data_IF_880103624167
#
_entry.id   IF_880103624167
#
_cell.length_a   1.000
_cell.length_b   1.000
_cell.length_c   1.000
_cell.angle_alpha   90.00
_cell.angle_beta   90.00
_cell.angle_gamma   90.00
#
_symmetry.space_group_name_H-M   'P 1'
#
loop_
_entity.id
_entity.type
_entity.pdbx_description
1 polymer ?
#
# COMPACT_ATOMS: atom_id res chain seq x y z
N UNK A 1 17.15 -22.97 -22.90
CA UNK A 1 16.56 -23.35 -21.29
C UNK A 1 17.07 -21.92 -20.34
N UNK A 2 18.57 -22.42 -20.78
CA UNK A 2 19.52 -21.23 -19.96
C UNK A 2 19.07 -19.96 -20.24
N UNK A 3 18.39 -19.15 -20.95
CA UNK A 3 18.06 -17.89 -21.75
C UNK A 3 17.15 -17.42 -21.14
N UNK A 4 16.29 -18.26 -20.53
CA UNK A 4 14.66 -17.82 -20.00
C UNK A 4 14.85 -17.74 -18.54
N UNK A 5 15.53 -18.55 -17.96
CA UNK A 5 16.05 -18.74 -16.56
C UNK A 5 16.56 -17.97 -16.19
N UNK A 6 17.90 -17.26 -17.20
CA UNK A 6 18.53 -15.92 -16.90
C UNK A 6 17.70 -14.57 -17.07
N UNK A 7 16.95 -14.35 -17.71
CA UNK A 7 15.67 -13.55 -17.93
C UNK A 7 15.08 -13.69 -16.76
N UNK A 8 14.33 -14.24 -16.37
CA UNK A 8 13.53 -14.57 -15.20
C UNK A 8 14.64 -14.39 -13.48
N UNK A 9 15.31 -14.42 -13.86
CA UNK A 9 16.99 -14.25 -12.88
C UNK A 9 16.68 -12.45 -12.43
N UNK A 10 17.18 -12.19 -13.82
CA UNK A 10 16.93 -10.63 -13.93
C UNK A 10 15.91 -9.57 -13.47
N UNK A 11 14.51 -10.11 -14.06
CA UNK A 11 12.99 -9.93 -13.52
C UNK A 11 13.09 -9.91 -12.39
N UNK A 12 13.35 -11.10 -11.42
CA UNK A 12 13.31 -11.38 -10.52
C UNK A 12 14.31 -9.82 -9.25
N UNK A 13 15.55 -9.92 -9.83
CA UNK A 13 16.41 -8.80 -8.92
C UNK A 13 15.94 -7.65 -8.96
N UNK A 14 15.28 -7.08 -10.35
CA UNK A 14 14.71 -6.21 -10.48
C UNK A 14 13.57 -5.47 -9.63
N UNK A 15 12.55 -6.73 -9.54
CA UNK A 15 11.62 -6.95 -8.62
C UNK A 15 11.59 -6.35 -6.86
N UNK A 16 12.84 -7.59 -6.40
CA UNK A 16 13.04 -7.12 -5.36
C UNK A 16 13.49 -5.77 -5.52
N UNK A 17 14.18 -5.31 -5.99
CA UNK A 17 14.86 -4.13 -5.74
C UNK A 17 13.83 -2.86 -5.84
N UNK A 18 12.76 -2.86 -6.28
CA UNK A 18 11.41 -2.51 -6.66
C UNK A 18 10.88 -2.37 -5.70
N UNK A 19 10.70 -3.69 -4.87
CA UNK A 19 10.24 -4.24 -3.33
C UNK A 19 10.99 -3.39 -2.69
N UNK A 20 12.03 -3.28 -2.27
CA UNK A 20 12.84 -2.56 -1.20
C UNK A 20 12.23 -1.15 -1.50
N UNK A 21 12.23 -0.53 -2.28
CA UNK A 21 11.75 1.01 -2.58
C UNK A 21 10.28 1.27 -2.40
N UNK A 22 9.51 0.16 -2.10
CA UNK A 22 7.84 0.07 -1.65
C UNK A 22 7.83 0.47 0.19
N UNK A 23 8.90 -1.16 0.73
CA UNK A 23 9.16 -0.75 1.94
C UNK A 23 9.77 0.82 2.70
N UNK A 24 10.40 1.26 1.86
CA UNK A 24 11.19 2.53 2.17
C UNK A 24 9.08 3.07 2.47
N UNK A 25 9.16 3.09 1.00
CA UNK A 25 7.72 4.51 1.01
C UNK A 25 7.13 3.82 1.73
N UNK A 26 6.54 2.67 2.55
CA UNK A 26 5.21 2.43 2.92
C UNK A 26 6.03 2.53 4.80
N UNK A 27 7.29 2.61 4.94
CA UNK A 27 8.14 3.41 6.40
C UNK A 27 7.71 4.91 6.21
N UNK A 28 7.80 5.39 4.85
CA UNK A 28 7.81 6.94 5.52
C UNK A 28 6.24 7.38 5.35
N UNK A 29 5.45 6.55 4.70
CA UNK A 29 4.36 6.72 4.65
C UNK A 29 3.39 6.45 6.11
N UNK A 30 3.88 5.36 6.77
CA UNK A 30 3.71 5.29 7.88
C UNK A 30 3.60 6.29 9.62
N UNK A 31 5.16 6.84 9.22
CA UNK A 31 5.42 7.95 10.02
C UNK A 31 4.87 9.31 9.60
N UNK A 32 4.54 9.36 8.49
CA UNK A 32 3.72 10.71 8.50
C UNK A 32 2.72 10.87 8.17
N UNK A 33 1.75 9.53 8.30
CA UNK A 33 0.35 9.37 9.13
C UNK A 33 0.51 9.22 10.59
N UNK A 34 1.04 8.70 11.37
CA UNK A 34 1.67 9.06 13.04
C UNK A 34 1.76 10.53 13.46
N UNK A 35 2.23 10.95 12.51
CA UNK A 35 2.35 12.86 12.83
C UNK A 35 0.96 13.22 12.62
N UNK A 36 0.49 12.83 11.22
CA UNK A 36 -1.06 13.24 11.26
C UNK A 36 -2.05 13.51 12.38
N UNK A 37 -1.83 12.03 12.57
CA UNK A 37 -3.00 11.34 13.71
C UNK A 37 -2.34 11.81 15.29
N UNK A 38 -1.24 12.08 15.71
CA UNK A 38 -0.65 12.80 16.76
C UNK A 38 -1.29 14.78 16.66
N UNK A 39 -1.61 14.81 15.78
CA UNK A 39 -2.22 16.23 15.67
C UNK A 39 -3.73 16.18 15.41
N UNK A 40 -3.96 15.16 15.15
CA UNK A 40 -5.38 14.77 14.56
C UNK A 40 -6.27 14.18 15.72
N UNK A 41 -5.70 13.43 16.01
CA UNK A 41 -5.97 12.85 17.29
C UNK A 41 -7.15 12.93 17.97
N UNK A 42 -7.60 12.47 19.18
CA UNK A 42 -8.90 12.14 20.26
C UNK A 42 -7.79 12.79 21.20
N UNK A 43 -6.92 12.20 21.56
CA UNK A 43 -6.37 12.78 22.94
C UNK A 43 -5.43 14.09 23.18
N UNK A 44 -4.97 15.03 22.72
CA UNK A 44 -4.74 15.78 22.49
C UNK A 44 -6.28 16.50 22.64
N UNK A 45 -7.12 16.63 21.68
CA UNK A 45 -8.25 17.46 22.09
C UNK A 45 -9.31 16.57 23.68
N UNK A 46 -8.91 15.52 23.98
CA UNK A 46 -9.62 15.10 25.21
C UNK A 46 -8.56 16.47 26.51
N UNK A 47 -7.29 16.47 26.42
CA UNK A 47 -6.00 16.82 27.53
C UNK A 47 -6.73 18.52 27.20
N UNK A 48 -6.58 19.08 25.97
CA UNK A 48 -7.21 20.44 25.51
C UNK A 48 -8.67 21.06 26.20
N UNK A 49 -9.54 19.80 26.15
CA UNK A 49 -10.64 20.07 27.03
C UNK A 49 -10.83 20.10 28.31
N UNK A 50 -10.33 19.02 28.96
CA UNK A 50 -9.96 18.77 30.36
C UNK A 50 -9.30 20.30 31.24
N UNK A 51 -8.11 20.47 30.33
CA UNK A 51 -7.03 21.72 30.97
C UNK A 51 -8.27 23.10 30.74
N UNK A 52 -9.16 23.32 29.91
CA UNK A 52 -9.99 24.42 29.54
C UNK A 52 -10.81 24.26 30.70
N UNK A 53 -11.71 23.43 30.50
CA UNK A 53 -12.48 22.78 31.94
C UNK A 53 -11.86 23.45 33.23
N UNK A 54 -10.12 23.11 33.52
CA UNK A 54 -10.04 23.36 35.10
C UNK A 54 -9.63 25.12 34.80
N UNK A 55 -9.12 25.80 33.80
CA UNK A 55 -8.85 27.07 33.78
C UNK A 55 -10.35 27.44 33.93
N UNK A 56 -11.41 27.37 33.28
CA UNK A 56 -12.98 27.73 33.43
C UNK A 56 -13.54 27.44 34.82
N UNK A 57 -13.33 26.70 35.47
CA UNK A 57 -13.57 26.29 37.07
C UNK A 57 -12.87 27.12 38.30
N UNK A 58 -11.18 27.48 37.96
CA UNK A 58 -10.59 28.57 38.52
C UNK A 58 -11.57 30.22 38.24
N UNK A 59 -11.70 30.38 36.76
CA UNK A 59 -12.05 31.38 36.22
C UNK A 59 -13.08 31.99 37.36
N UNK A 60 -13.06 33.46 38.36
CA UNK A 60 -14.35 34.30 38.61
C UNK A 60 -14.43 35.24 37.94
N UNK A 61 -13.93 35.82 36.91
CA UNK A 61 -14.42 36.60 35.84
C UNK A 61 -14.80 36.46 34.38
N UNK A 62 -15.73 36.70 33.54
CA UNK A 62 -16.25 36.98 32.18
C UNK A 62 -15.35 36.87 31.60
N UNK A 63 -14.56 37.75 31.69
CA UNK A 63 -13.02 37.92 30.71
C UNK A 63 -12.22 36.89 31.12
N UNK A 64 -12.26 36.34 32.09
CA UNK A 64 -11.65 34.93 32.08
C UNK A 64 -12.25 33.78 31.18
N UNK A 65 -13.31 33.52 31.58
CA UNK A 65 -13.69 32.07 30.95
C UNK A 65 -14.10 32.70 29.28
N UNK A 66 -14.10 33.79 28.93
CA UNK A 66 -14.12 34.13 27.41
C UNK A 66 -12.86 33.73 27.18
N UNK A 67 -11.66 34.23 27.33
CA UNK A 67 -10.05 34.25 27.48
C UNK A 67 -9.84 32.49 26.98
N UNK A 68 -10.52 31.62 28.12
CA UNK A 68 -10.06 30.16 28.10
C UNK A 68 -11.02 29.31 26.72
N UNK A 69 -12.19 30.11 26.78
CA UNK A 69 -12.48 29.61 25.42
C UNK A 69 -12.32 29.90 24.11
N UNK A 70 -11.52 31.30 24.57
CA UNK A 70 -10.92 31.42 22.62
C UNK A 70 -9.52 30.75 22.96
N UNK A 71 -9.34 30.38 23.59
CA UNK A 71 -7.53 29.47 23.80
C UNK A 71 -8.18 28.07 23.35
N UNK A 72 -9.25 27.95 23.71
CA UNK A 72 -9.83 26.32 23.15
C UNK A 72 -9.76 26.17 21.60
N UNK A 73 -10.23 27.32 21.27
CA UNK A 73 -10.76 27.41 19.66
C UNK A 73 -9.24 27.74 18.78
N UNK A 74 -8.42 28.16 19.56
CA UNK A 74 -7.23 28.73 18.65
C UNK A 74 -6.71 27.31 18.56
N UNK A 75 -6.33 26.70 19.92
CA UNK A 75 -5.50 25.51 19.62
C UNK A 75 -6.31 24.79 18.86
N UNK A 76 -7.61 23.75 18.66
CA UNK A 76 -8.07 23.62 17.89
C UNK A 76 -7.99 23.66 16.22
N UNK A 77 -7.86 24.70 16.11
CA UNK A 77 -7.39 25.42 14.70
C UNK A 77 -6.09 25.30 14.65
N UNK A 78 -5.26 25.35 15.40
CA UNK A 78 -4.01 25.26 15.25
C UNK A 78 -3.71 23.58 14.91
N UNK A 79 -4.22 22.93 15.79
CA UNK A 79 -4.13 21.11 15.43
C UNK A 79 -4.70 21.04 14.00
N UNK A 80 -5.77 21.37 13.34
CA UNK A 80 -5.95 21.07 11.71
C UNK A 80 -5.75 21.57 10.97
N UNK A 81 -4.78 22.66 11.82
CA UNK A 81 -3.98 23.31 10.25
C UNK A 81 -2.41 22.84 10.86
N UNK A 82 -1.60 22.41 11.20
CA UNK A 82 -0.47 21.41 11.51
C UNK A 82 -1.36 19.82 10.47
N UNK A 83 -2.02 19.75 11.02
CA UNK A 83 -2.87 18.09 10.00
C UNK A 83 -3.01 18.60 8.91
N UNK A 84 -3.75 19.62 8.39
CA UNK A 84 -3.32 20.23 7.02
C UNK A 84 -2.29 20.26 6.35
N UNK A 85 -1.17 20.79 6.86
CA UNK A 85 0.23 20.64 6.42
C UNK A 85 0.70 18.86 6.36
N UNK A 86 0.20 18.21 7.58
CA UNK A 86 0.94 16.79 7.25
C UNK A 86 0.30 16.08 5.89
N UNK A 87 -1.19 16.30 5.88
CA UNK A 87 -2.00 15.80 4.58
C UNK A 87 -0.95 16.58 3.12
N UNK A 88 -0.82 17.37 2.67
CA UNK A 88 0.09 18.28 1.88
C UNK A 88 1.29 17.50 1.74
N UNK A 89 2.37 17.20 3.13
CA UNK A 89 3.15 16.33 2.60
C UNK A 89 2.98 14.89 2.52
N UNK A 90 1.88 14.23 2.69
CA UNK A 90 1.46 13.21 2.49
C UNK A 90 1.20 13.15 0.63
N UNK A 91 0.85 14.05 0.59
CA UNK A 91 0.15 14.05 -1.11
C UNK A 91 1.60 14.49 -1.74
N UNK A 92 1.98 15.27 -1.64
CA UNK A 92 3.74 15.52 -2.16
C UNK A 92 4.94 14.41 -2.31
N UNK A 93 4.54 13.71 -1.43
CA UNK A 93 5.14 13.01 -1.48
C UNK A 93 4.86 11.38 -2.71
N UNK A 94 3.34 10.96 -2.05
CA UNK A 94 2.60 10.29 -2.78
C UNK A 94 2.41 10.74 -4.37
N UNK A 95 2.64 11.83 -5.15
CA UNK A 95 2.35 12.45 -6.41
C UNK A 95 4.38 11.95 -6.27
N UNK A 96 5.33 12.54 -5.68
CA UNK A 96 6.58 11.86 -6.23
C UNK A 96 6.71 10.31 -6.60
N UNK A 97 6.10 9.55 -5.61
CA UNK A 97 5.73 8.09 -5.48
C UNK A 97 5.60 7.61 -6.53
N UNK A 98 4.16 8.42 -7.10
CA UNK A 98 3.26 7.81 -8.58
C UNK A 98 4.15 7.83 -9.91
N UNK A 99 4.49 9.48 -10.19
CA UNK A 99 5.37 9.79 -10.76
C UNK A 99 6.51 9.02 -11.46
N UNK A 100 7.18 8.74 -9.84
CA UNK A 100 8.34 7.98 -10.45
C UNK A 100 8.17 6.36 -10.97
N UNK A 101 7.11 5.85 -9.85
CA UNK A 101 6.25 4.14 -10.80
C UNK A 101 5.97 4.37 -12.02
N UNK A 102 5.54 5.30 -11.97
CA UNK A 102 5.27 5.59 -13.87
C UNK A 102 6.17 5.38 -15.10
N UNK A 103 6.89 5.97 -14.67
CA UNK A 103 8.31 6.30 -15.24
C UNK A 103 8.88 4.96 -15.43
N UNK A 104 8.81 4.52 -14.04
CA UNK A 104 9.80 3.47 -13.93
C UNK A 104 9.31 1.84 -14.53
N UNK A 105 8.21 1.79 -14.49
CA UNK A 105 7.29 0.54 -14.72
C UNK A 105 6.12 0.77 -16.18
N UNK A 106 6.19 1.65 -16.55
CA UNK A 106 5.07 2.04 -17.49
C UNK A 106 3.35 2.30 -16.94
N UNK A 107 3.14 2.19 -15.66
CA UNK A 107 2.04 1.71 -15.44
C UNK A 107 1.56 3.61 -14.93
N UNK A 108 -0.18 3.94 -15.66
CA UNK A 108 -0.45 4.81 -15.51
C UNK A 108 -1.50 4.86 -14.11
N UNK A 109 -0.34 5.10 -13.13
CA UNK A 109 -1.02 5.49 -11.26
C UNK A 109 -1.48 7.03 -11.81
N UNK A 110 -2.96 6.67 -11.61
CA UNK A 110 -3.62 7.88 -11.41
C UNK A 110 -3.23 9.48 -10.62
N UNK A 111 -3.79 10.05 -10.89
CA UNK A 111 -3.30 11.58 -9.66
C UNK A 111 -4.02 11.25 -8.48
N UNK A 112 -3.21 10.95 -7.34
CA UNK A 112 -4.17 10.65 -5.79
C UNK A 112 -4.82 11.80 -5.77
N UNK A 113 -6.15 11.05 -5.09
CA UNK A 113 -7.02 11.66 -4.59
C UNK A 113 -7.19 12.91 -3.76
N UNK A 114 -6.94 14.14 -3.93
CA UNK A 114 -7.20 14.99 -2.74
C UNK A 114 -7.78 15.11 -1.81
N UNK A 115 -6.99 16.11 -0.47
CA UNK A 115 -8.21 15.90 0.92
C UNK A 115 -7.62 16.89 1.44
N UNK A 116 -8.56 18.27 2.16
CA UNK A 116 -8.21 18.76 2.83
C UNK A 116 -8.77 19.13 4.29
N UNK A 117 -8.71 19.49 5.13
CA UNK A 117 -9.12 19.31 6.44
C UNK A 117 -9.70 21.02 6.59
N UNK A 118 -10.06 21.57 5.21
CA UNK A 118 -10.45 23.09 5.57
C UNK A 118 -12.05 23.33 5.93
N UNK A 119 -12.44 22.33 5.54
CA UNK A 119 -13.95 22.27 5.99
C UNK A 119 -14.39 21.88 7.38
N UNK A 120 -13.74 21.14 7.80
CA UNK A 120 -13.48 21.01 9.32
C UNK A 120 -13.24 22.79 10.29
N UNK A 121 -11.93 23.15 9.89
CA UNK A 121 -11.03 24.56 9.88
C UNK A 121 -12.61 25.51 10.03
N UNK A 122 -13.02 25.41 8.98
CA UNK A 122 -14.50 26.30 8.74
C UNK A 122 -15.85 26.26 10.10
N UNK A 123 -16.12 24.53 9.93
CA UNK A 123 -16.89 24.34 11.21
C UNK A 123 -16.85 24.54 12.59
N UNK A 124 -15.29 24.78 12.78
CA UNK A 124 -15.21 25.21 13.74
C UNK A 124 -14.85 26.53 14.38
N UNK A 125 -14.34 27.35 13.18
CA UNK A 125 -14.75 28.78 13.45
C UNK A 125 -16.44 29.30 13.31
N UNK A 126 -16.88 28.67 12.70
CA UNK A 126 -18.80 28.59 12.78
C UNK A 126 -19.15 28.74 14.44
N UNK A 127 -18.48 27.35 14.61
CA UNK A 127 -19.13 27.06 16.54
C UNK A 127 -18.19 28.26 17.48
N UNK A 128 -17.04 28.73 17.18
CA UNK A 128 -16.23 30.04 17.27
C UNK A 128 -17.13 30.99 17.80
N UNK A 129 -17.89 31.79 16.09
CA UNK A 129 -18.52 33.22 16.13
C UNK A 129 -19.42 32.86 16.69
N UNK A 130 -20.35 30.98 16.74
CA UNK A 130 -21.89 31.15 17.70
C UNK A 130 -21.45 30.84 18.99
N UNK A 131 -20.42 31.17 19.30
CA UNK A 131 -20.06 30.72 20.53
C UNK A 131 -20.53 32.43 21.43
N UNK A 132 -19.30 33.17 20.37
CA UNK A 132 -18.93 34.35 20.74
C UNK A 132 -20.43 34.70 20.94
N UNK A 133 -21.28 35.01 19.94
CA UNK A 133 -22.36 35.66 19.88
C UNK A 133 -23.59 35.06 20.86
N UNK A 134 -23.59 33.80 21.24
CA UNK A 134 -24.63 33.22 22.73
C UNK A 134 -23.88 33.31 24.25
N UNK A 135 -22.79 33.78 24.07
CA UNK A 135 -21.27 33.91 25.37
C UNK A 135 -21.63 35.47 25.93
N UNK A 136 -21.41 36.48 24.86
CA UNK A 136 -22.31 37.96 25.27
C UNK A 136 -23.52 38.10 25.47
N UNK A 137 -24.79 37.59 25.16
CA UNK A 137 -25.89 37.58 25.51
C UNK A 137 -26.13 36.94 26.71
N UNK A 138 -25.60 35.60 27.43
CA UNK A 138 -25.28 34.81 28.38
C UNK A 138 -24.62 35.85 29.62
N UNK A 139 -23.59 36.69 28.76
CA UNK A 139 -22.99 37.47 30.44
C UNK A 139 -23.54 38.52 30.45
N UNK A 140 -24.63 39.13 29.83
CA UNK A 140 -25.42 40.12 29.94
C UNK A 140 -26.33 39.92 31.52
N UNK A 141 -27.06 38.61 31.05
CA UNK A 141 -27.38 37.71 32.24
C UNK A 141 -26.91 36.86 33.36
N UNK A 142 -26.06 36.79 33.45
CA UNK A 142 -24.51 35.99 33.90
C UNK A 142 -24.73 37.12 35.14
N UNK A 143 -24.77 37.97 35.19
CA UNK A 143 -24.38 38.91 36.37
C UNK A 143 -24.71 38.50 37.87
N UNK A 144 -25.49 37.10 37.45
CA UNK A 144 -26.24 36.28 38.82
C UNK A 144 -25.91 35.02 39.11
N UNK A 145 -24.20 34.79 39.68
CA UNK A 145 -24.09 33.79 40.09
C UNK A 145 -24.39 32.20 39.37
N UNK A 146 -23.56 32.23 38.13
CA UNK A 146 -24.14 30.68 37.81
C UNK A 146 -22.83 30.34 36.44
N UNK A 147 -21.29 30.58 37.48
CA UNK A 147 -20.12 29.48 37.00
C UNK A 147 -20.82 28.28 36.34
N UNK A 148 -21.76 26.89 37.11
CA UNK A 148 -22.09 26.25 36.42
C UNK A 148 -22.62 26.32 35.21
N UNK A 149 -23.38 27.31 34.77
CA UNK A 149 -23.81 27.45 33.33
C UNK A 149 -23.34 27.52 32.06
N UNK A 150 -21.89 28.30 32.73
CA UNK A 150 -20.60 28.04 31.60
C UNK A 150 -20.19 27.04 31.32
N UNK A 151 -19.50 26.26 32.54
CA UNK A 151 -19.20 25.06 32.22
C UNK A 151 -20.03 24.15 31.61
N UNK A 152 -21.40 23.64 31.54
CA UNK A 152 -22.16 22.53 30.97
C UNK A 152 -22.31 23.48 29.36
N UNK A 153 -22.17 24.55 29.65
CA UNK A 153 -22.39 25.25 27.92
C UNK A 153 -20.58 24.90 27.08
N UNK A 154 -19.78 24.52 27.99
CA UNK A 154 -18.42 24.63 27.58
C UNK A 154 -18.82 23.03 27.05
N UNK A 155 -18.90 22.29 27.87
CA UNK A 155 -19.17 20.73 27.71
C UNK A 155 -20.00 20.42 26.85
N UNK A 156 -21.01 20.99 26.11
CA UNK A 156 -21.99 20.99 24.79
C UNK A 156 -20.99 21.63 23.58
N UNK A 157 -20.22 22.28 23.81
CA UNK A 157 -19.43 23.25 22.61
C UNK A 157 -18.10 21.59 22.48
N UNK A 158 -17.65 21.33 23.49
CA UNK A 158 -16.11 20.61 23.28
C UNK A 158 -16.95 19.01 23.10
N UNK A 159 -17.89 18.92 22.89
CA UNK A 159 -18.88 17.84 22.13
C UNK A 159 -18.80 17.74 20.87
N UNK A 160 -19.08 18.75 20.03
CA UNK A 160 -19.33 19.32 18.91
C UNK A 160 -17.89 19.53 18.46
N UNK A 161 -16.51 20.35 19.02
CA UNK A 161 -15.68 20.20 18.08
C UNK A 161 -14.51 18.86 18.19
N UNK A 162 -15.25 17.86 19.45
CA UNK A 162 -14.52 16.70 19.06
C UNK A 162 -15.40 15.82 18.44
N UNK A 163 -17.02 15.86 17.77
CA UNK A 163 -17.31 15.67 16.73
C UNK A 163 -16.96 15.89 15.37
N UNK A 164 -16.27 17.21 15.23
CA UNK A 164 -15.80 17.41 14.22
C UNK A 164 -14.55 17.06 13.80
N UNK A 165 -13.89 16.69 14.86
CA UNK A 165 -12.03 16.26 14.95
C UNK A 165 -12.68 14.54 14.93
N UNK A 166 -13.44 13.52 15.10
CA UNK A 166 -13.79 12.36 14.74
C UNK A 166 -14.13 11.92 13.22
N UNK A 167 -14.92 13.21 12.75
CA UNK A 167 -15.35 13.00 11.58
C UNK A 167 -14.30 13.12 10.61
N UNK A 168 -13.71 14.24 11.05
CA UNK A 168 -11.74 14.67 10.28
C UNK A 168 -11.13 13.65 10.53
N UNK A 169 -10.66 12.98 11.41
CA UNK A 169 -9.95 11.43 11.53
C UNK A 169 -10.25 10.35 10.59
N UNK A 170 -12.08 9.88 10.83
CA UNK A 170 -12.40 9.02 9.60
C UNK A 170 -12.08 9.44 8.45
N UNK A 171 -12.45 10.52 7.54
CA UNK A 171 -12.18 10.78 6.70
C UNK A 171 -10.75 10.94 5.97
N UNK A 172 -9.96 11.30 6.77
CA UNK A 172 -8.82 11.23 6.44
C UNK A 172 -8.32 9.67 6.66
N UNK A 173 -8.23 9.10 7.31
CA UNK A 173 -8.21 7.40 7.79
C UNK A 173 -8.62 6.52 5.82
N UNK A 174 -9.81 6.90 5.63
CA UNK A 174 -10.56 6.69 4.35
C UNK A 174 -9.50 6.78 3.02
N UNK A 175 -8.89 8.09 3.69
CA UNK A 175 -8.28 8.84 2.65
C UNK A 175 -6.86 8.17 2.37
N UNK A 176 -6.37 7.92 3.54
CA UNK A 176 -5.43 7.32 3.54
C UNK A 176 -4.78 6.20 3.04
N UNK A 177 -6.20 5.14 3.09
CA UNK A 177 -6.18 4.16 2.60
C UNK A 177 -6.66 4.17 1.56
N UNK A 178 -7.02 5.04 0.29
CA UNK A 178 -7.64 4.84 -1.28
C UNK A 178 -6.23 5.94 -1.52
N UNK A 179 -5.38 6.31 -1.33
CA UNK A 179 -4.29 6.64 -1.51
C UNK A 179 -2.85 5.96 -1.48
N UNK A 180 -3.14 4.81 -0.74
CA UNK A 180 -2.27 3.88 -0.56
C UNK A 180 -2.75 2.71 -1.29
N UNK A 181 -3.58 2.52 -1.72
CA UNK A 181 -4.62 1.05 -2.24
C UNK A 181 -3.58 0.97 -4.01
N UNK A 182 -3.47 2.12 -4.73
CA UNK A 182 -3.12 1.62 -6.34
C UNK A 182 -2.06 1.42 -6.23
N UNK A 183 -1.00 1.58 -5.10
CA UNK A 183 0.53 0.76 -4.99
C UNK A 183 0.58 -0.17 -4.46
N UNK A 184 -0.46 -0.97 -3.56
CA UNK A 184 -0.58 -1.97 -2.91
C UNK A 184 -1.15 -3.04 -3.59
N UNK A 185 -2.34 -2.65 -4.51
CA UNK A 185 -2.31 -3.63 -5.92
C UNK A 185 -1.52 -3.97 -6.87
N UNK A 186 -0.60 -2.52 -7.15
CA UNK A 186 0.58 -3.00 -8.33
C UNK A 186 1.20 -3.89 -7.66
N UNK A 187 1.89 -3.79 -6.51
CA UNK A 187 2.86 -5.05 -6.00
C UNK A 187 2.22 -6.31 -5.80
N UNK A 188 1.67 -6.54 -5.27
CA UNK A 188 0.71 -7.52 -5.35
C UNK A 188 0.50 -8.21 -6.57
N UNK A 189 -0.21 -7.08 -7.75
CA UNK A 189 -0.15 -7.90 -8.90
C UNK A 189 1.27 -8.70 -9.60
N UNK A 190 2.02 -7.61 -9.35
CA UNK A 190 3.82 -7.89 -9.88
C UNK A 190 4.36 -9.63 -9.85
N UNK A 191 3.58 -9.37 -7.99
CA UNK A 191 4.38 -10.93 -7.54
C UNK A 191 3.92 -11.99 -7.90
N UNK A 192 2.26 -11.47 -8.34
CA UNK A 192 1.90 -12.62 -8.88
C UNK A 192 2.06 -13.36 -10.10
N UNK A 193 2.35 -11.89 -10.87
CA UNK A 193 2.68 -12.08 -12.24
C UNK A 193 4.48 -13.25 -12.49
N UNK A 194 5.14 -12.47 -11.57
CA UNK A 194 6.40 -13.25 -10.98
C UNK A 194 6.11 -15.00 -11.21
N UNK A 195 5.33 -14.78 -10.28
CA UNK A 195 5.43 -16.73 -9.54
C UNK A 195 4.82 -17.14 -10.67
N UNK A 196 3.83 -17.30 -11.59
CA UNK A 196 3.34 -17.44 -12.58
C UNK A 196 4.12 -17.57 -13.49
N UNK A 197 5.46 -16.82 -13.79
CA UNK A 197 6.04 -17.29 -15.00
C UNK A 197 7.04 -17.99 -14.12
N UNK A 198 7.69 -18.15 -13.46
CA UNK A 198 8.60 -18.79 -12.55
C UNK A 198 8.17 -20.59 -12.29
N UNK A 199 6.33 -20.94 -12.30
CA UNK A 199 6.11 -21.82 -12.40
C UNK A 199 5.89 -22.26 -14.13
N UNK A 200 5.16 -21.39 -14.64
CA UNK A 200 5.50 -21.73 -16.08
C UNK A 200 6.92 -22.76 -16.86
N UNK A 201 7.89 -21.38 -16.15
CA UNK A 201 9.57 -22.17 -16.97
C UNK A 201 9.64 -22.96 -16.12
N UNK A 202 9.20 -23.53 -14.88
CA UNK A 202 9.83 -24.89 -14.20
C UNK A 202 8.96 -25.90 -15.12
N UNK A 203 7.46 -25.89 -15.53
CA UNK A 203 6.57 -26.69 -15.85
C UNK A 203 7.44 -27.07 -17.50
N UNK A 204 7.89 -26.35 -17.98
CA UNK A 204 8.60 -26.05 -19.21
C UNK A 204 10.06 -27.12 -19.32
N UNK A 205 10.84 -26.23 -18.44
CA UNK A 205 11.86 -27.29 -18.15
C UNK A 205 11.64 -28.77 -18.11
N UNK A 206 10.87 -29.40 -16.86
CA UNK A 206 10.04 -30.50 -16.60
C UNK A 206 9.92 -31.48 -17.89
N UNK A 207 9.49 -30.75 -18.80
CA UNK A 207 8.82 -30.67 -20.21
C UNK A 207 10.12 -31.18 -20.97
N UNK A 208 10.67 -30.22 -20.82
CA UNK A 208 12.04 -30.40 -21.97
C UNK A 208 12.98 -31.65 -21.42
N UNK A 209 12.99 -31.78 -20.21
CA UNK A 209 13.53 -33.02 -19.65
C UNK A 209 13.22 -34.30 -19.87
N UNK A 210 11.84 -34.57 -19.76
CA UNK A 210 10.70 -35.51 -20.58
C UNK A 210 11.44 -35.86 -21.95
N UNK A 211 11.58 -34.73 -23.14
CA UNK A 211 11.32 -34.88 -24.47
C UNK A 211 12.78 -34.94 -24.32
N UNK A 212 14.24 -34.77 -23.95
CA UNK A 212 15.61 -35.39 -23.66
C UNK A 212 15.50 -36.60 -23.88
N UNK A 213 14.83 -37.40 -22.26
CA UNK A 213 14.51 -38.14 -22.24
C UNK A 213 14.11 -39.36 -23.21
N UNK A 214 13.15 -38.53 -23.86
CA UNK A 214 12.56 -39.67 -25.02
C UNK A 214 13.28 -39.73 -26.18
N UNK A 215 13.80 -38.45 -26.65
CA UNK A 215 14.80 -38.45 -27.86
C UNK A 215 16.20 -39.30 -27.44
N UNK A 216 16.88 -39.59 -26.44
CA UNK A 216 17.85 -41.03 -25.50
C UNK A 216 17.61 -42.18 -25.86
N UNK A 217 15.99 -42.23 -25.47
CA UNK A 217 15.42 -43.92 -25.86
C UNK A 217 14.95 -44.04 -27.45
N UNK A 218 14.36 -43.15 -28.31
CA UNK A 218 14.51 -43.31 -29.83
C UNK A 218 15.86 -43.78 -30.33
N UNK A 219 16.98 -42.80 -30.05
CA UNK A 219 18.47 -43.05 -30.52
C UNK A 219 18.93 -44.56 -29.78
N UNK A 220 18.49 -44.87 -28.80
CA UNK A 220 18.85 -45.97 -27.81
C UNK A 220 18.36 -47.74 -28.99
N UNK A 221 16.88 -47.30 -29.28
CA UNK A 221 16.19 -48.07 -30.51
C UNK A 221 16.57 -48.06 -31.78
N UNK A 222 16.95 -47.17 -32.62
CA UNK A 222 17.45 -46.79 -33.58
C UNK A 222 19.09 -47.73 -33.72
N UNK A 223 19.83 -47.47 -32.82
CA UNK A 223 21.14 -48.04 -32.43
C UNK A 223 20.91 -49.47 -32.15
N UNK A 224 20.01 -49.94 -31.81
CA UNK A 224 19.66 -51.27 -31.69
C UNK A 224 19.26 -52.16 -33.17
N UNK A 225 18.57 -51.25 -33.65
CA UNK A 225 17.84 -51.76 -34.77
C UNK A 225 19.01 -51.97 -36.13
N UNK A 226 19.75 -51.03 -36.30
CA UNK A 226 21.13 -50.78 -36.97
C UNK A 226 22.03 -51.87 -36.65
N UNK A 227 21.96 -52.20 -35.60
CA UNK A 227 23.08 -53.55 -35.00
C UNK A 227 22.06 -55.08 -35.41
N UNK A 228 20.89 -54.88 -35.84
CA UNK A 228 19.94 -56.01 -36.11
C UNK A 228 20.15 -55.95 -37.49
N UNK A 229 20.10 -54.71 -38.48
CA UNK A 229 19.78 -54.92 -39.61
C UNK A 229 21.71 -55.15 -40.59
N UNK A 230 22.47 -54.88 -39.07
CA UNK A 230 24.13 -55.37 -39.85
C UNK A 230 24.09 -57.06 -39.43
N UNK A 231 23.55 -57.07 -38.36
CA UNK A 231 23.62 -58.95 -38.46
C UNK A 231 22.99 -59.43 -39.55
N UNK A 232 21.79 -59.19 -39.85
CA UNK A 232 21.22 -59.66 -40.68
C UNK A 232 21.41 -59.59 -42.12
N UNK A 233 22.25 -58.30 -42.29
CA UNK A 233 23.15 -58.55 -43.20
C UNK A 233 24.30 -58.98 -43.37
N UNK A 234 25.07 -59.51 -42.67
CA UNK A 234 25.77 -60.52 -42.46
C UNK A 234 25.94 -61.91 -42.62
N UNK A 235 24.39 -62.73 -42.16
CA UNK A 235 23.73 -63.33 -42.14
C UNK A 235 23.67 -63.32 -43.56
N UNK A 236 22.82 -63.20 -44.34
CA UNK A 236 22.70 -62.85 -45.54
C UNK A 236 23.59 -62.91 -46.42
N UNK A 237 25.21 -62.26 -46.28
CA UNK A 237 26.14 -62.50 -46.78
C UNK A 237 26.77 -64.04 -46.92
N UNK A 238 26.73 -64.39 -45.13
CA UNK A 238 27.10 -65.70 -45.13
C UNK A 238 26.45 -66.60 -45.94
N UNK A 239 25.16 -66.49 -45.97
CA UNK A 239 23.97 -67.36 -46.48
C UNK A 239 24.72 -67.44 -48.23
N UNK A 240 25.22 -66.36 -48.69
CA UNK A 240 24.95 -66.43 -50.41
C UNK A 240 26.62 -66.97 -50.57
N UNK A 241 27.61 -66.34 -49.62
CA UNK A 241 28.51 -67.53 -49.55
C UNK A 241 28.71 -68.81 -49.64
N UNK A 242 27.49 -69.48 -48.75
CA UNK A 242 27.34 -70.91 -48.48
C UNK A 242 26.99 -71.45 -49.76
N UNK A 243 25.98 -70.73 -50.50
CA UNK A 243 25.64 -70.73 -51.49
C UNK A 243 26.21 -71.00 -52.69
N UNK A 244 27.29 -70.14 -52.96
CA UNK A 244 28.37 -70.06 -53.69
C UNK A 244 29.40 -71.12 -53.43
N UNK A 245 29.15 -71.64 -52.63
CA UNK A 245 30.24 -72.58 -52.30
C UNK A 245 29.93 -74.00 -52.74
N UNK A 246 28.32 -74.04 -52.02
CA UNK A 246 27.34 -75.61 -52.92
C UNK A 246 27.30 -75.31 -54.42
N UNK A 247 27.24 -74.04 -54.80
CA UNK A 247 26.94 -74.53 -56.50
C UNK A 247 28.38 -74.65 -57.37
N UNK A 248 29.57 -74.70 -56.35
CA UNK A 248 31.00 -74.66 -56.74
C UNK A 248 31.53 -76.30 -56.71
N UNK A 249 30.45 -77.58 -56.11
CA UNK A 249 31.06 -78.19 -55.39
C UNK A 249 29.85 -78.98 -56.05
N UNK A 250 28.70 -78.66 -57.07
CA UNK A 250 28.38 -79.88 -58.10
C UNK A 250 29.18 -79.89 -59.64
N UNK A 251 29.72 -80.87 -59.67
CA UNK A 251 30.80 -81.61 -60.68
C UNK A 251 30.73 -80.86 -62.29
#
# INVERSE_FOLDING_TARGET
VEYMMGKVRVEKEEFESGLQRYYAVRSVFSQLTNNLFAHLGLDSMRLLSTSTREAMAKATFSKTLAAAMAHYFDEARGNLRRSDADVKEIMTMMEAIHKKFSVEHGLKLGTPVGFSLLRYEKEIDRLDDWCRTHVSSMFQLLMHEKSQLMQRFFEEVAVQVRKTFERANRDAESWLKAVMAPLEIQIREHQIHLKRRLESIKRIHQATDTLEQRIEELQHVEDRLFQQMKSLSQIGQDFADVLRYTVSAEP
#
